data_IF_582521478681
#
_entry.id   IF_582521478681
#
_cell.length_a   1.000
_cell.length_b   1.000
_cell.length_c   1.000
_cell.angle_alpha   90.00
_cell.angle_beta   90.00
_cell.angle_gamma   90.00
#
_symmetry.space_group_name_H-M   'P 1'
#
loop_
_entity.id
_entity.type
_entity.pdbx_description
1 polymer ?
#
# COMPACT_ATOMS: atom_id res chain seq x y z
N UNK A 1 27.56 -18.89 57.77
CA UNK A 1 27.45 -17.45 57.26
C UNK A 1 27.78 -17.95 55.96
N UNK A 2 27.43 -16.93 55.15
CA UNK A 2 27.94 -16.75 53.12
C UNK A 2 26.92 -18.02 52.39
N UNK A 3 25.42 -17.60 52.15
CA UNK A 3 25.33 -17.20 51.31
C UNK A 3 25.34 -17.87 49.83
N UNK A 4 23.85 -18.73 49.30
CA UNK A 4 23.01 -18.26 48.59
C UNK A 4 23.36 -17.23 47.66
N UNK A 5 23.86 -17.89 46.80
CA UNK A 5 23.73 -17.00 45.03
C UNK A 5 24.20 -18.08 43.84
N UNK A 6 23.38 -18.94 43.24
CA UNK A 6 23.56 -19.75 42.23
C UNK A 6 21.99 -19.35 41.95
N UNK A 7 21.13 -19.08 41.24
CA UNK A 7 20.14 -18.65 40.72
C UNK A 7 19.16 -17.73 40.25
N UNK A 8 20.22 -16.42 39.78
CA UNK A 8 19.69 -15.39 38.36
C UNK A 8 20.64 -15.27 37.32
N UNK A 9 20.43 -16.23 36.60
CA UNK A 9 21.04 -16.15 35.26
C UNK A 9 19.96 -16.40 34.11
N UNK A 10 18.81 -16.59 33.74
CA UNK A 10 17.77 -17.63 33.40
C UNK A 10 17.09 -16.47 32.92
N UNK A 11 16.75 -15.54 33.48
CA UNK A 11 16.12 -14.23 33.49
C UNK A 11 16.01 -12.90 32.27
N UNK A 12 16.79 -12.58 31.75
CA UNK A 12 17.68 -11.67 30.92
C UNK A 12 17.56 -11.67 29.75
N UNK A 13 16.98 -12.53 29.28
CA UNK A 13 16.92 -13.42 27.72
C UNK A 13 15.66 -13.26 27.11
N UNK A 14 14.31 -12.49 27.74
CA UNK A 14 13.02 -13.65 27.03
C UNK A 14 11.97 -12.11 27.21
N UNK A 15 12.88 -10.78 27.23
CA UNK A 15 11.76 -9.82 27.09
C UNK A 15 12.06 -8.91 26.25
N UNK A 16 13.37 -9.33 25.42
CA UNK A 16 13.48 -8.55 24.24
C UNK A 16 13.22 -9.27 22.87
N UNK A 17 12.47 -10.31 22.69
CA UNK A 17 11.48 -10.49 21.83
C UNK A 17 10.31 -10.37 21.65
N UNK A 18 9.32 -9.95 22.78
CA UNK A 18 8.08 -10.01 22.88
C UNK A 18 7.70 -8.80 21.77
N UNK A 19 8.10 -7.71 21.82
CA UNK A 19 7.82 -5.88 21.02
C UNK A 19 8.53 -6.30 19.87
N UNK A 20 8.77 -7.06 19.11
CA UNK A 20 9.29 -6.96 17.52
C UNK A 20 8.24 -7.98 16.74
N UNK A 21 7.66 -8.77 17.22
CA UNK A 21 6.59 -9.16 16.34
C UNK A 21 4.93 -8.51 16.07
N UNK A 22 4.54 -7.67 17.38
CA UNK A 22 3.49 -6.79 16.77
C UNK A 22 3.66 -5.72 15.94
N UNK A 23 4.48 -4.83 16.04
CA UNK A 23 4.57 -3.87 15.47
C UNK A 23 4.77 -4.29 13.27
N UNK A 24 5.50 -4.91 13.27
CA UNK A 24 5.58 -5.77 11.91
C UNK A 24 3.92 -6.16 11.39
N UNK A 25 3.51 -6.91 12.29
CA UNK A 25 1.66 -7.57 12.14
C UNK A 25 0.66 -6.88 11.74
N UNK A 26 1.14 -5.80 12.86
CA UNK A 26 0.24 -4.54 12.95
C UNK A 26 0.08 -3.61 11.71
N UNK A 27 1.20 -3.34 11.06
CA UNK A 27 1.94 -2.40 9.79
C UNK A 27 0.99 -3.07 8.42
N UNK A 28 1.62 -4.48 8.70
CA UNK A 28 0.75 -5.51 7.84
C UNK A 28 -0.57 -6.01 7.64
N UNK A 29 -1.60 -5.28 8.65
CA UNK A 29 -2.68 -5.23 8.17
C UNK A 29 -3.76 -3.85 8.25
N UNK A 30 -2.75 -2.95 8.12
CA UNK A 30 -3.13 -1.34 8.33
C UNK A 30 -3.44 -1.14 6.97
N UNK A 31 -1.99 -1.54 6.03
CA UNK A 31 -2.75 -0.86 4.51
C UNK A 31 -3.48 -1.91 3.79
N UNK A 32 -3.67 -3.28 4.28
CA UNK A 32 -5.05 -4.27 3.86
C UNK A 32 -6.25 -3.64 4.39
N UNK A 33 -6.34 -3.48 5.56
CA UNK A 33 -7.72 -2.90 6.23
C UNK A 33 -7.73 -1.17 5.05
N UNK A 34 -6.60 -0.46 5.06
CA UNK A 34 -7.44 1.21 4.45
C UNK A 34 -7.53 0.58 3.16
N UNK A 35 -7.45 -0.49 2.18
CA UNK A 35 -7.52 -0.87 1.10
C UNK A 35 -9.12 -0.92 1.03
N UNK A 36 -9.48 -1.82 1.53
CA UNK A 36 -11.12 -2.39 1.94
C UNK A 36 -12.08 -1.17 2.02
N UNK A 37 -11.39 -0.19 3.31
CA UNK A 37 -12.53 0.90 3.62
C UNK A 37 -12.12 1.96 3.30
N UNK A 38 -11.14 2.64 2.08
CA UNK A 38 -10.33 3.82 1.74
C UNK A 38 -10.39 3.61 0.50
N UNK A 39 -9.96 2.50 -0.53
CA UNK A 39 -9.55 2.73 -1.60
C UNK A 39 -10.39 1.93 -2.55
N UNK A 40 -11.39 0.99 -2.21
CA UNK A 40 -12.08 0.12 -2.91
C UNK A 40 -13.52 1.00 -3.17
N UNK A 41 -14.35 1.82 -2.27
CA UNK A 41 -15.10 2.75 -2.62
C UNK A 41 -14.54 4.03 -3.40
N UNK A 42 -13.28 4.63 -3.55
CA UNK A 42 -13.20 5.32 -3.95
C UNK A 42 -13.12 5.35 -5.42
N UNK A 43 -12.61 3.92 -5.89
CA UNK A 43 -12.34 2.92 -7.04
C UNK A 43 -13.41 2.78 -7.92
N UNK A 44 -14.22 2.50 -6.59
CA UNK A 44 -16.10 2.39 -6.99
C UNK A 44 -16.68 3.37 -7.43
N UNK A 45 -16.73 4.88 -6.75
CA UNK A 45 -17.24 6.01 -7.16
C UNK A 45 -16.69 6.33 -8.29
N UNK A 46 -14.96 6.28 -8.77
CA UNK A 46 -14.66 6.43 -9.84
C UNK A 46 -15.17 5.67 -10.89
N UNK A 47 -15.86 4.64 -10.86
CA UNK A 47 -16.23 3.55 -12.21
C UNK A 47 -15.05 2.69 -12.59
N UNK A 48 -14.20 2.55 -11.59
CA UNK A 48 -12.63 1.27 -12.04
C UNK A 48 -13.40 -0.09 -11.96
N UNK A 49 -14.09 -0.26 -10.98
CA UNK A 49 -15.09 -1.58 -10.48
C UNK A 49 -15.96 -2.04 -11.99
N UNK A 50 -16.15 -1.36 -13.32
CA UNK A 50 -16.85 -1.75 -14.08
C UNK A 50 -16.33 -2.94 -14.68
N UNK A 51 -14.86 -2.41 -15.46
CA UNK A 51 -13.94 -3.13 -16.03
C UNK A 51 -13.37 -3.85 -15.16
N UNK A 52 -12.87 -3.88 -14.00
CA UNK A 52 -12.05 -4.56 -13.44
C UNK A 52 -12.40 -5.20 -12.12
N UNK A 53 -13.39 -4.96 -11.96
CA UNK A 53 -13.99 -5.74 -10.88
C UNK A 53 -14.11 -7.28 -10.43
N UNK A 54 -14.45 -7.93 -11.60
CA UNK A 54 -14.75 -8.94 -11.99
C UNK A 54 -12.89 -9.80 -12.38
N UNK A 55 -11.77 -9.43 -12.76
CA UNK A 55 -10.47 -9.49 -12.85
C UNK A 55 -10.41 -10.17 -13.95
N UNK A 56 -11.08 -10.07 -15.21
CA UNK A 56 -10.90 -10.16 -16.72
C UNK A 56 -10.18 -9.30 -17.04
N UNK A 57 -10.32 -7.91 -16.98
CA UNK A 57 -9.14 -7.41 -17.24
C UNK A 57 -8.57 -6.80 -15.96
N UNK A 58 -7.11 -7.08 -16.31
CA UNK A 58 -6.09 -7.54 -14.78
C UNK A 58 -5.42 -5.56 -14.57
N UNK A 59 -5.29 -5.51 -13.27
CA UNK A 59 -5.34 -5.69 -12.36
C UNK A 59 -7.19 -5.91 -12.07
N UNK A 60 -7.04 -7.45 -11.17
CA UNK A 60 -8.80 -6.77 -10.35
C UNK A 60 -8.21 -5.86 -8.93
N UNK A 61 -9.74 -5.23 -9.49
CA UNK A 61 -8.88 -3.56 -8.03
C UNK A 61 -9.46 -3.58 -7.27
N UNK A 62 -10.86 -4.64 -6.84
CA UNK A 62 -11.23 -5.23 -5.87
C UNK A 62 -10.36 -6.58 -4.85
N UNK A 63 -9.02 -6.96 -4.94
CA UNK A 63 -8.22 -7.64 -4.77
C UNK A 63 -6.96 -6.44 -4.64
N UNK A 64 -6.75 -7.26 -3.16
CA UNK A 64 -5.76 -6.57 -2.07
C UNK A 64 -4.19 -7.14 -2.81
N UNK A 65 -4.08 -7.73 -2.98
CA UNK A 65 -2.56 -8.20 -3.44
C UNK A 65 -2.27 -7.89 -4.82
N UNK A 66 -3.76 -8.53 -5.55
CA UNK A 66 -3.20 -7.77 -7.64
C UNK A 66 -3.21 -6.23 -7.53
N UNK A 67 -3.69 -5.58 -6.57
CA UNK A 67 -3.57 -4.29 -6.93
C UNK A 67 -2.44 -3.76 -6.26
N UNK A 68 -1.87 -4.19 -4.79
CA UNK A 68 -1.04 -3.85 -4.35
C UNK A 68 0.47 -4.37 -4.86
N UNK A 69 0.33 -5.22 -6.14
CA UNK A 69 1.48 -5.09 -6.87
C UNK A 69 1.82 -4.24 -8.25
N UNK A 70 1.00 -3.80 -8.75
CA UNK A 70 1.43 -2.11 -9.52
C UNK A 70 1.54 -1.26 -8.51
N UNK A 71 1.18 -1.17 -7.46
CA UNK A 71 1.06 -0.33 -6.73
C UNK A 71 2.78 -0.16 -6.10
N UNK A 72 3.29 -1.06 -6.07
CA UNK A 72 4.66 -1.17 -5.43
C UNK A 72 5.58 -1.45 -6.54
N UNK A 73 5.53 -1.18 -7.90
CA UNK A 73 6.23 -0.98 -8.89
C UNK A 73 6.51 0.53 -9.04
N UNK A 74 7.70 1.24 -8.24
CA UNK A 74 7.83 2.60 -8.35
C UNK A 74 8.51 2.80 -6.72
N UNK A 75 8.91 4.65 -6.63
CA UNK A 75 9.76 4.78 -5.86
C UNK A 75 8.94 5.86 -5.10
N UNK A 76 7.95 6.41 -5.45
CA UNK A 76 7.34 7.12 -4.09
C UNK A 76 5.60 7.11 -4.57
N UNK A 77 4.53 7.82 -3.88
CA UNK A 77 3.37 7.72 -4.01
C UNK A 77 2.86 8.36 -5.14
N UNK A 78 3.42 9.26 -5.92
CA UNK A 78 3.20 9.75 -7.24
C UNK A 78 3.98 9.15 -8.56
N UNK A 79 5.03 7.85 -8.09
CA UNK A 79 5.83 7.76 -8.75
C UNK A 79 5.57 6.33 -9.07
N UNK A 80 4.68 5.76 -9.40
CA UNK A 80 4.26 4.28 -9.10
C UNK A 80 3.60 4.25 -10.66
N UNK A 81 3.56 2.81 -10.87
CA UNK A 81 2.68 2.27 -12.04
C UNK A 81 1.42 2.27 -12.01
N UNK A 82 0.51 1.98 -11.13
CA UNK A 82 -0.47 2.69 -10.72
C UNK A 82 -0.77 4.08 -11.16
N UNK A 83 -0.50 5.32 -10.10
CA UNK A 83 -0.16 6.63 -10.82
C UNK A 83 -0.15 6.49 -12.56
N UNK A 84 0.95 6.54 -12.57
CA UNK A 84 1.03 6.77 -13.90
C UNK A 84 0.24 6.17 -14.72
N UNK A 85 -0.79 5.03 -14.74
CA UNK A 85 -1.86 4.42 -15.62
C UNK A 85 -2.78 5.61 -15.46
N UNK A 86 -3.37 5.59 -14.31
CA UNK A 86 -4.95 6.22 -14.02
C UNK A 86 -4.69 7.66 -14.03
N UNK A 87 -3.68 8.86 -13.77
CA UNK A 87 -3.36 10.06 -13.68
C UNK A 87 -2.86 10.46 -14.57
N UNK A 88 -2.64 9.22 -16.24
CA UNK A 88 -1.92 10.06 -17.45
C UNK A 88 -0.95 10.73 -17.29
N UNK A 89 -0.09 10.03 -16.28
CA UNK A 89 1.34 11.51 -15.61
C UNK A 89 2.82 10.21 -16.87
N UNK A 90 3.38 10.88 -17.60
CA UNK A 90 4.24 10.93 -18.58
C UNK A 90 3.90 10.11 -19.61
N UNK A 91 2.54 10.19 -19.95
CA UNK A 91 1.96 10.17 -21.34
C UNK A 91 2.76 10.43 -22.31
N UNK A 92 3.36 9.81 -23.52
CA UNK A 92 4.26 9.86 -24.27
C UNK A 92 3.11 10.81 -25.62
N UNK A 93 1.87 10.92 -25.24
CA UNK A 93 0.65 10.90 -25.94
C UNK A 93 -0.31 11.60 -25.45
N UNK A 94 -0.45 13.10 -25.36
CA UNK A 94 -1.53 13.46 -24.67
C UNK A 94 -2.99 12.53 -24.83
N UNK A 95 -2.86 13.21 -26.32
CA UNK A 95 -4.33 12.32 -27.20
C UNK A 95 -4.40 10.55 -27.04
N UNK A 96 -3.82 10.10 -26.41
CA UNK A 96 -3.67 8.54 -26.46
C UNK A 96 -3.35 8.41 -24.45
N UNK A 97 -4.36 8.30 -23.93
CA UNK A 97 -4.17 8.12 -22.62
C UNK A 97 -3.87 6.60 -22.25
N UNK A 98 -2.33 6.82 -21.40
CA UNK A 98 -1.89 5.48 -20.92
C UNK A 98 -3.10 4.03 -20.36
N UNK A 99 -4.33 4.59 -19.76
CA UNK A 99 -4.81 3.90 -19.72
C UNK A 99 -6.20 4.07 -20.39
N UNK A 100 -7.14 2.92 -21.11
CA UNK A 100 -7.35 2.81 -22.22
C UNK A 100 -8.83 3.76 -22.23
N UNK A 101 -9.47 3.32 -20.66
CA UNK A 101 -10.58 4.09 -20.21
C UNK A 101 -10.49 5.57 -19.87
N UNK A 102 -9.69 6.05 -20.50
CA UNK A 102 -8.90 7.61 -19.92
C UNK A 102 -8.32 7.79 -18.69
N UNK A 103 -7.91 9.42 -18.32
CA UNK A 103 -7.49 9.78 -17.06
C UNK A 103 -8.79 9.53 -16.46
N UNK A 104 -8.46 9.33 -15.10
CA UNK A 104 -9.11 8.47 -14.18
C UNK A 104 -9.37 9.55 -12.69
N UNK A 105 -8.27 10.84 -12.58
CA UNK A 105 -7.94 11.81 -11.60
C UNK A 105 -8.41 12.47 -12.39
N UNK A 106 -8.85 13.64 -11.82
CA UNK A 106 -8.63 15.20 -12.58
C UNK A 106 -7.03 15.75 -12.32
N UNK A 107 -7.02 15.37 -11.48
CA UNK A 107 -5.40 15.88 -11.17
C UNK A 107 -4.43 14.69 -10.50
N UNK A 108 -3.69 14.53 -10.07
CA UNK A 108 -2.79 13.50 -9.07
C UNK A 108 -3.40 13.80 -7.85
N UNK A 109 -3.52 14.78 -7.55
CA UNK A 109 -4.47 15.23 -5.86
C UNK A 109 -6.03 14.84 -6.14
N UNK A 110 -6.41 14.93 -7.09
CA UNK A 110 -8.16 14.83 -6.63
C UNK A 110 -8.19 13.11 -6.64
N UNK A 111 -9.50 12.25 -6.53
CA UNK A 111 -9.66 10.92 -6.36
C UNK A 111 -9.65 10.39 -7.21
N UNK A 112 -9.56 8.60 -7.86
CA UNK A 112 -8.75 8.54 -6.82
C UNK A 112 -7.50 8.59 -6.37
N UNK A 113 -6.82 8.92 -7.14
CA UNK A 113 -5.36 9.13 -6.65
C UNK A 113 -4.83 9.36 -5.39
N UNK A 114 -5.72 10.68 -4.78
CA UNK A 114 -5.03 11.17 -3.49
C UNK A 114 -5.19 10.06 -2.61
N UNK A 115 -6.65 8.85 -2.85
CA UNK A 115 -6.63 7.88 -1.61
C UNK A 115 -5.47 6.80 -2.19
N UNK A 116 -5.13 6.53 -3.15
CA UNK A 116 -4.18 5.88 -3.66
C UNK A 116 -2.56 5.82 -2.98
N UNK A 117 -2.89 7.63 -3.36
CA UNK A 117 -1.27 8.06 -2.64
C UNK A 117 -1.20 7.60 -0.90
N UNK A 118 -2.04 7.96 -0.42
CA UNK A 118 -2.48 7.63 0.92
C UNK A 118 -2.13 6.08 1.25
N UNK A 119 -2.92 5.21 0.48
CA UNK A 119 -2.30 3.82 0.60
C UNK A 119 -1.09 3.60 0.42
N UNK A 120 -0.38 4.20 -1.01
CA UNK A 120 1.27 3.96 -0.90
C UNK A 120 1.92 4.43 0.30
N UNK A 121 1.77 5.72 0.97
CA UNK A 121 2.19 5.94 1.90
C UNK A 121 2.42 5.28 3.28
N UNK A 122 0.92 4.30 3.39
CA UNK A 122 1.08 3.05 4.58
C UNK A 122 1.67 1.89 4.23
N UNK A 123 1.58 1.63 3.25
CA UNK A 123 2.59 0.44 2.63
C UNK A 123 3.88 0.61 2.60
N UNK A 124 4.34 2.08 2.22
CA UNK A 124 6.00 1.80 1.79
C UNK A 124 6.23 3.08 2.71
N UNK A 125 5.80 3.79 3.34
CA UNK A 125 6.36 5.55 3.73
C UNK A 125 7.59 4.76 4.90
N UNK A 126 7.19 4.17 5.93
CA UNK A 126 8.25 4.33 6.77
C UNK A 126 9.34 3.16 6.66
N UNK A 127 9.33 2.47 5.21
CA UNK A 127 10.57 1.30 5.75
C UNK A 127 11.73 2.05 4.81
N UNK A 128 11.71 3.38 4.39
CA UNK A 128 12.20 4.17 3.45
C UNK A 128 13.25 5.14 3.92
N UNK A 129 12.77 5.07 5.14
CA UNK A 129 14.11 6.17 5.69
C UNK A 129 15.16 5.78 6.54
N UNK A 130 14.75 4.47 6.58
CA UNK A 130 16.28 3.57 6.92
C UNK A 130 17.64 3.08 5.84
N UNK A 131 18.25 4.15 5.57
CA UNK A 131 19.52 4.21 4.55
C UNK A 131 20.57 4.95 5.54
#
# INVERSE_FOLDING_TARGET
MIMKKFLIIINLIIFCNYSVTNAQEIAFNLGENFFYTQVIPKLAENGCIACHGVGYLRPKVTDYKDLLKRLAIGDSEINNALIYKIANVRSINPEIPNHPGGQRCKTVDSEPCKTIQKWWQIEFGDQRDVK
#
